data_IF_050793010334
#
_entry.id   IF_050793010334
#
_cell.length_a   1.000
_cell.length_b   1.000
_cell.length_c   1.000
_cell.angle_alpha   90.00
_cell.angle_beta   90.00
_cell.angle_gamma   90.00
#
_symmetry.space_group_name_H-M   'P 1'
#
loop_
_entity.id
_entity.type
_entity.pdbx_description
1 polymer ?
#
# COMPACT_ATOMS: atom_id res chain seq x y z
N UNK A 1 -2.13 17.15 -10.18
CA UNK A 1 -2.67 16.46 -10.16
C UNK A 1 -3.49 15.53 -9.60
N UNK A 2 -1.78 15.02 -8.97
CA UNK A 2 -2.27 13.64 -8.22
C UNK A 2 -3.15 13.91 -7.00
N UNK A 3 -2.40 15.04 -6.50
CA UNK A 3 -3.35 15.21 -4.74
C UNK A 3 -4.82 15.52 -5.45
N UNK A 4 -5.54 16.06 -6.58
CA UNK A 4 -6.72 16.12 -7.17
C UNK A 4 -7.45 15.00 -6.72
N UNK A 5 -6.82 14.10 -7.66
CA UNK A 5 -7.09 12.62 -7.87
C UNK A 5 -7.25 11.87 -6.62
N UNK A 6 -6.67 11.83 -5.02
CA UNK A 6 -6.55 10.92 -4.29
C UNK A 6 -7.55 11.41 -3.28
N UNK A 7 -7.81 12.82 -3.51
CA UNK A 7 -8.56 13.68 -2.82
C UNK A 7 -10.30 13.23 -3.01
N UNK A 8 -10.38 13.03 -4.24
CA UNK A 8 -11.52 12.31 -4.90
C UNK A 8 -11.65 10.79 -4.46
N UNK A 9 -11.00 10.15 -4.60
CA UNK A 9 -10.70 8.40 -4.45
C UNK A 9 -11.07 8.73 -3.17
N UNK A 10 -10.63 9.56 -1.55
CA UNK A 10 -10.44 9.30 0.06
C UNK A 10 -12.22 10.09 0.01
N UNK A 11 -12.82 10.72 -0.81
CA UNK A 11 -14.46 10.94 -0.72
C UNK A 11 -15.21 10.09 -0.88
N UNK A 12 -14.82 9.08 -2.20
CA UNK A 12 -15.66 8.03 -2.55
C UNK A 12 -15.11 7.01 -1.30
N UNK A 13 -14.54 6.91 -1.03
CA UNK A 13 -13.94 6.08 0.08
C UNK A 13 -14.78 5.78 1.40
N UNK A 14 -14.90 7.60 1.78
CA UNK A 14 -15.48 7.96 3.11
C UNK A 14 -16.75 7.82 2.94
N UNK A 15 -17.95 7.78 1.93
CA UNK A 15 -19.12 7.45 1.27
C UNK A 15 -18.79 6.29 1.99
N UNK A 16 -18.34 5.09 1.37
CA UNK A 16 -18.91 4.20 1.49
C UNK A 16 -18.58 3.53 2.72
N UNK A 17 -17.62 3.66 3.26
CA UNK A 17 -17.24 3.91 4.83
C UNK A 17 -18.48 4.32 5.64
N UNK A 18 -18.97 4.92 5.41
CA UNK A 18 -20.67 5.35 5.98
C UNK A 18 -21.80 4.63 5.87
N UNK A 19 -21.81 4.25 4.68
CA UNK A 19 -22.81 3.43 4.02
C UNK A 19 -22.83 2.09 4.45
N UNK A 20 -21.44 1.66 4.25
CA UNK A 20 -21.02 -0.30 5.14
C UNK A 20 -20.49 -0.01 6.13
N UNK A 21 -21.15 0.20 7.59
CA UNK A 21 -20.51 -0.04 8.29
C UNK A 21 -19.85 -1.49 9.25
N UNK A 22 -19.58 -2.26 8.58
CA UNK A 22 -19.26 -3.83 8.92
C UNK A 22 -17.71 -3.61 9.45
N UNK A 23 -17.30 -3.84 9.70
CA UNK A 23 -15.45 -4.41 10.44
C UNK A 23 -14.85 -5.82 8.84
N UNK A 24 -13.87 -5.33 8.47
CA UNK A 24 -13.37 -5.54 7.26
C UNK A 24 -12.81 -4.71 6.39
N UNK A 25 -12.84 -3.42 6.21
CA UNK A 25 -12.36 -2.36 4.69
C UNK A 25 -12.85 -2.93 3.56
N UNK A 26 -11.75 -2.91 2.78
CA UNK A 26 -11.95 -3.09 1.34
C UNK A 26 -12.77 -4.42 0.93
N UNK A 27 -11.73 -5.27 1.62
CA UNK A 27 -12.76 -6.74 1.65
C UNK A 27 -14.30 -6.98 1.57
N UNK A 28 -14.76 -6.10 2.58
CA UNK A 28 -15.89 -6.51 2.22
C UNK A 28 -16.99 -5.40 1.59
N UNK A 29 -16.64 -4.37 1.26
CA UNK A 29 -17.21 -3.80 0.28
C UNK A 29 -17.29 -4.96 -1.62
N UNK A 30 -15.84 -5.17 -1.22
CA UNK A 30 -15.54 -5.97 -2.59
C UNK A 30 -16.56 -7.45 -2.44
N UNK A 31 -16.72 -7.74 -1.17
CA UNK A 31 -17.73 -9.16 -1.01
C UNK A 31 -18.78 -8.58 -1.32
N UNK A 32 -19.34 -7.41 -0.86
CA UNK A 32 -20.69 -7.08 -0.99
C UNK A 32 -21.39 -7.20 -2.27
N UNK A 33 -20.23 -6.40 -3.52
CA UNK A 33 -20.34 -6.19 -4.32
C UNK A 33 -20.07 -6.81 -5.85
N UNK A 34 -19.24 -7.79 -5.53
CA UNK A 34 -18.80 -9.55 -6.31
C UNK A 34 -18.78 -10.73 -6.17
N UNK A 35 -18.96 -11.13 -4.39
CA UNK A 35 -19.65 -11.93 -3.79
C UNK A 35 -17.71 -12.58 -2.93
N UNK A 36 -18.24 -13.75 -2.91
CA UNK A 36 -16.96 -14.18 -2.17
C UNK A 36 -15.64 -14.52 -2.30
N UNK A 37 -15.96 -15.25 -4.30
CA UNK A 37 -14.88 -15.71 -4.98
C UNK A 37 -13.68 -14.27 -4.65
N UNK A 38 -14.22 -13.65 -5.61
CA UNK A 38 -13.39 -12.31 -5.73
C UNK A 38 -12.77 -11.80 -5.07
N UNK A 39 -13.64 -11.29 -3.76
CA UNK A 39 -13.04 -10.87 -2.50
C UNK A 39 -11.92 -11.79 -2.31
N UNK A 40 -11.88 -13.28 -2.37
CA UNK A 40 -10.62 -14.00 -1.36
C UNK A 40 -9.51 -13.52 -2.40
N UNK A 41 -9.70 -13.21 -3.74
CA UNK A 41 -8.41 -13.03 -4.81
C UNK A 41 -7.61 -11.87 -4.51
N UNK A 42 -8.90 -10.85 -4.35
CA UNK A 42 -8.34 -9.44 -3.71
C UNK A 42 -7.51 -9.65 -2.72
N UNK A 43 -7.97 -10.11 -2.00
CA UNK A 43 -7.62 -10.43 -0.61
C UNK A 43 -6.13 -10.81 -0.19
N UNK A 44 -5.79 -11.68 -1.12
CA UNK A 44 -5.06 -12.65 -1.38
C UNK A 44 -3.81 -11.60 -1.60
N UNK A 45 -4.24 -11.29 -2.80
CA UNK A 45 -3.45 -10.16 -3.80
C UNK A 45 -2.66 -9.37 -2.84
N UNK A 46 -3.67 -8.51 -1.93
CA UNK A 46 -3.11 -7.83 -1.38
C UNK A 46 -1.98 -8.24 -0.58
N UNK A 47 -2.14 -9.24 0.66
CA UNK A 47 -1.80 -9.81 1.23
C UNK A 47 -0.56 -10.50 1.18
N UNK A 48 -0.15 -10.78 -0.16
CA UNK A 48 1.30 -11.64 -0.74
C UNK A 48 1.94 -10.76 -1.66
N UNK A 49 1.34 -9.15 -2.24
CA UNK A 49 2.01 -8.53 -3.01
C UNK A 49 1.57 -7.08 -2.31
N UNK A 50 0.59 -6.51 -2.22
CA UNK A 50 0.21 -4.88 -1.63
C UNK A 50 1.49 -4.88 -0.56
N UNK A 51 0.76 -5.59 0.23
CA UNK A 51 1.70 -5.21 2.22
C UNK A 51 2.94 -5.55 2.07
N UNK A 52 3.55 -6.79 1.47
CA UNK A 52 5.42 -6.82 1.60
C UNK A 52 5.84 -5.78 0.49
N UNK A 53 5.64 -5.20 -0.93
CA UNK A 53 6.35 -4.26 -1.48
C UNK A 53 6.15 -3.17 -0.66
N UNK A 54 5.01 -2.76 -0.45
CA UNK A 54 5.21 -1.52 0.66
C UNK A 54 6.41 -1.51 1.41
N UNK A 55 6.45 -2.44 2.66
CA UNK A 55 7.64 -2.67 3.42
C UNK A 55 8.70 -2.39 2.54
N UNK A 56 9.14 -3.53 1.82
CA UNK A 56 10.31 -3.40 1.69
C UNK A 56 11.04 -2.35 0.90
N UNK A 57 10.14 -1.69 0.21
CA UNK A 57 10.14 -0.31 -0.26
C UNK A 57 10.53 0.87 0.66
N UNK A 58 9.58 0.86 1.79
CA UNK A 58 9.84 1.57 2.57
C UNK A 58 11.53 1.54 3.47
N UNK A 59 11.99 -0.11 3.78
CA UNK A 59 12.90 -0.64 3.77
C UNK A 59 14.21 -0.33 3.32
N UNK A 60 14.15 -0.09 2.39
CA UNK A 60 15.37 0.45 1.62
C UNK A 60 15.28 1.62 1.26
N UNK A 61 14.14 2.83 1.00
CA UNK A 61 14.57 4.03 1.35
C UNK A 61 14.98 4.50 2.69
N UNK A 62 14.73 3.59 3.91
CA UNK A 62 14.96 3.64 5.12
C UNK A 62 16.69 3.47 4.74
N UNK A 63 17.17 2.79 4.42
CA UNK A 63 18.33 2.06 4.61
C UNK A 63 19.11 3.01 3.50
N UNK A 64 18.90 3.46 2.61
CA UNK A 64 19.59 4.75 1.68
C UNK A 64 19.63 6.18 2.41
N UNK A 65 18.80 6.42 3.01
CA UNK A 65 19.01 7.82 4.08
C UNK A 65 19.46 7.24 5.19
N UNK A 66 19.84 6.52 5.68
CA UNK A 66 20.45 6.11 6.89
C UNK A 66 22.22 6.34 6.35
N UNK A 67 22.20 5.76 4.76
CA UNK A 67 23.99 5.79 4.78
C UNK A 67 24.00 6.99 3.86
N UNK A 68 23.39 7.81 3.47
CA UNK A 68 23.70 9.01 2.83
C UNK A 68 24.92 9.51 3.04
N UNK A 69 24.58 10.08 4.68
CA UNK A 69 25.89 11.06 5.05
C UNK A 69 26.82 10.60 5.32
N UNK A 70 26.84 8.78 5.43
CA UNK A 70 28.04 7.96 5.42
C UNK A 70 29.03 8.28 4.39
N UNK A 71 28.30 7.87 3.19
CA UNK A 71 28.86 8.06 2.27
C UNK A 71 28.53 9.01 0.76
N UNK A 72 28.10 10.72 1.33
CA UNK A 72 28.60 11.40 0.98
C UNK A 72 28.40 11.54 -1.01
N UNK A 73 29.34 11.38 -1.33
CA UNK A 73 29.68 11.83 -2.87
C UNK A 73 29.68 9.66 -3.73
N UNK A 74 29.78 8.81 -2.42
CA UNK A 74 29.79 7.61 -3.35
C UNK A 74 28.68 6.78 -3.13
N UNK A 75 28.38 6.36 -4.60
CA UNK A 75 27.34 5.28 -4.76
C UNK A 75 27.16 4.37 -3.61
N UNK A 76 26.04 3.63 -2.34
CA UNK A 76 26.28 3.24 -1.67
C UNK A 76 26.04 1.54 -2.54
N UNK A 77 27.35 0.70 -2.11
CA UNK A 77 27.28 -0.10 -3.04
C UNK A 77 26.06 -1.56 -2.73
N UNK A 78 25.52 -2.33 -3.67
CA UNK A 78 24.03 -3.16 -3.37
C UNK A 78 24.05 -3.81 -2.81
N UNK A 79 25.16 -4.77 -1.98
CA UNK A 79 25.38 -5.19 -1.04
C UNK A 79 24.90 -4.51 0.45
N UNK A 80 24.65 -3.61 0.64
CA UNK A 80 24.40 -2.92 2.09
C UNK A 80 22.82 -2.40 1.54
N UNK A 81 21.96 -2.33 0.90
CA UNK A 81 20.75 -2.17 0.22
C UNK A 81 20.31 -2.90 -0.09
N UNK A 82 20.25 -4.57 0.75
CA UNK A 82 19.66 -5.52 0.45
C UNK A 82 19.04 -6.05 1.92
#
# INVERSE_FOLDING_TARGET
VCGLYNTLCALCYAELGASIPQSGGEYVYIQRAFGDYPAFICLWINFILICPVGIAALSLIASLYILQPIFGDCDVPPLAQR
#
